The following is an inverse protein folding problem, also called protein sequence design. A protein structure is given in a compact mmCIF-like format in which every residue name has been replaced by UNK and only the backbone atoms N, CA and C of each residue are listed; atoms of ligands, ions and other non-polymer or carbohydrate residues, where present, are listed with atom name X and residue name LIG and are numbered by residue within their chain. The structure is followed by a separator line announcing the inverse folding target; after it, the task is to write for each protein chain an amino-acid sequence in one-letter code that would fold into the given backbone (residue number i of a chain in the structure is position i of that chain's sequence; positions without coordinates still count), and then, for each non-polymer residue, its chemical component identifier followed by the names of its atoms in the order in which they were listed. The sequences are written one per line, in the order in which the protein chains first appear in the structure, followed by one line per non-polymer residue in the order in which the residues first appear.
data_IF_846912745452
#
_entry.id   IF_846912745452
#
_cell.length_a   1.000
_cell.length_b   1.000
_cell.length_c   1.000
_cell.angle_alpha   90.00
_cell.angle_beta   90.00
_cell.angle_gamma   90.00
#
_symmetry.space_group_name_H-M   'P 1'
#
loop_
_entity.id
_entity.type
_entity.pdbx_description
1 polymer ?
#
# COMPACT_ATOMS: atom_id res chain seq x y z
N UNK A 1 10.61 23.46 3.45
CA UNK A 1 9.74 22.21 4.10
C UNK A 1 10.33 20.52 4.05
N UNK A 2 11.14 19.81 4.75
CA UNK A 2 11.68 18.47 4.62
C UNK A 2 10.08 17.59 4.62
N UNK A 3 10.23 16.97 3.68
CA UNK A 3 9.20 15.78 3.60
C UNK A 3 9.28 15.28 5.10
N UNK A 4 8.40 15.66 6.10
CA UNK A 4 7.68 14.37 6.91
C UNK A 4 7.27 13.66 6.32
N UNK A 5 7.38 12.28 6.43
CA UNK A 5 6.95 11.26 6.27
C UNK A 5 8.09 9.88 5.51
N UNK A 6 9.05 9.68 5.76
CA UNK A 6 9.91 8.86 5.38
C UNK A 6 9.80 7.60 6.61
N UNK A 7 9.51 6.82 6.40
CA UNK A 7 8.89 5.90 7.82
C UNK A 7 10.51 5.44 7.80
N UNK A 8 10.82 5.73 8.45
CA UNK A 8 12.35 4.97 9.39
C UNK A 8 11.48 4.48 10.23
N UNK A 9 12.27 3.11 10.32
CA UNK A 9 11.71 1.99 11.21
C UNK A 9 12.19 2.33 12.60
N UNK A 10 11.87 3.71 13.41
CA UNK A 10 12.61 3.54 14.68
C UNK A 10 12.24 2.19 15.26
N UNK A 11 13.55 1.84 16.40
CA UNK A 11 13.29 1.31 17.16
C UNK A 11 12.15 -0.13 17.64
N UNK A 12 12.14 -0.61 16.08
CA UNK A 12 11.10 -1.63 16.56
C UNK A 12 11.98 -2.93 17.02
N UNK A 13 11.81 -3.60 17.99
CA UNK A 13 12.67 -4.81 18.59
C UNK A 13 12.36 -5.93 17.57
N UNK A 14 13.46 -6.74 17.05
CA UNK A 14 13.87 -7.32 16.03
C UNK A 14 12.73 -8.69 16.05
N UNK A 15 11.16 -8.41 15.45
CA UNK A 15 10.30 -9.40 15.34
C UNK A 15 10.87 -10.49 14.62
N UNK A 16 10.29 -11.79 14.34
CA UNK A 16 10.17 -13.10 14.09
C UNK A 16 9.35 -13.86 13.80
N UNK A 17 8.66 -14.09 12.77
CA UNK A 17 7.54 -14.90 12.37
C UNK A 17 8.15 -16.10 11.21
N UNK A 18 7.48 -17.45 11.37
CA UNK A 18 8.06 -18.19 10.94
C UNK A 18 6.53 -19.21 10.92
N UNK A 19 6.52 -19.69 9.14
CA UNK A 19 5.52 -20.20 8.81
C UNK A 19 5.89 -21.96 8.25
N UNK A 20 6.20 -23.12 8.70
CA UNK A 20 6.29 -24.41 8.15
C UNK A 20 5.47 -24.85 7.18
N UNK A 21 5.70 -25.35 5.80
CA UNK A 21 4.24 -25.98 5.20
C UNK A 21 3.32 -26.51 5.84
N UNK A 22 1.75 -26.35 5.77
CA UNK A 22 0.85 -27.21 6.40
C UNK A 22 0.68 -26.17 7.76
N UNK A 23 1.68 -25.42 8.25
CA UNK A 23 1.80 -24.22 9.99
C UNK A 23 0.61 -23.75 10.16
N UNK A 24 0.19 -23.06 11.46
CA UNK A 24 -0.61 -22.49 11.92
C UNK A 24 -0.05 -20.41 11.03
N UNK A 25 -1.10 -20.21 10.78
CA UNK A 25 -1.10 -18.60 9.78
C UNK A 25 -0.53 -17.82 11.28
N UNK A 26 0.30 -17.01 11.05
CA UNK A 26 0.82 -16.52 11.71
C UNK A 26 1.51 -14.78 11.63
N UNK A 27 0.80 -13.76 12.11
CA UNK A 27 0.95 -12.51 11.87
C UNK A 27 1.65 -11.66 12.99
N UNK A 28 1.77 -10.34 13.30
CA UNK A 28 2.16 -9.85 14.07
C UNK A 28 1.96 -7.99 13.51
N UNK A 29 1.59 -7.57 14.45
CA UNK A 29 1.09 -5.88 14.51
C UNK A 29 2.36 -4.90 14.80
N UNK A 30 2.95 -4.36 13.65
CA UNK A 30 3.97 -3.43 14.12
C UNK A 30 3.35 -2.05 14.27
N UNK A 31 3.66 -0.99 15.24
CA UNK A 31 3.10 0.11 15.12
C UNK A 31 4.53 0.85 15.38
N UNK A 32 4.49 1.85 14.11
CA UNK A 32 5.54 2.74 14.42
C UNK A 32 6.22 3.83 15.28
N UNK A 33 6.70 4.65 15.42
CA UNK A 33 6.50 5.80 16.41
C UNK A 33 5.94 7.17 15.94
N UNK A 34 5.75 6.73 14.82
CA UNK A 34 4.88 7.94 14.06
C UNK A 34 3.16 7.61 14.62
N UNK A 35 3.07 6.50 14.77
CA UNK A 35 1.70 6.12 14.90
C UNK A 35 1.37 5.14 14.05
N UNK A 36 2.11 5.25 12.45
CA UNK A 36 1.49 4.14 11.52
C UNK A 36 1.94 2.87 12.22
N UNK A 37 1.03 1.59 11.56
CA UNK A 37 1.14 0.44 11.80
C UNK A 37 1.00 -0.02 10.58
N UNK A 38 2.07 -1.15 10.45
CA UNK A 38 1.25 -2.38 9.64
C UNK A 38 1.41 -4.22 10.12
N UNK A 39 0.66 -5.08 9.21
CA UNK A 39 1.49 -6.47 9.75
C UNK A 39 2.05 -6.96 8.89
N UNK A 40 2.81 -8.26 9.54
CA UNK A 40 3.61 -8.99 9.02
C UNK A 40 3.07 -10.03 8.88
N UNK A 41 3.21 -11.07 8.08
CA UNK A 41 2.96 -12.46 7.74
C UNK A 41 3.78 -13.24 6.89
N UNK A 42 4.44 -14.63 7.41
CA UNK A 42 5.17 -15.48 6.16
C UNK A 42 3.82 -15.56 5.52
N UNK A 43 2.66 -15.81 5.19
CA UNK A 43 1.46 -16.22 4.45
C UNK A 43 2.08 -17.21 3.29
N UNK A 44 2.27 -18.82 4.14
CA UNK A 44 2.44 -19.61 3.43
C UNK A 44 0.96 -20.38 2.74
N UNK A 45 0.44 -19.49 2.07
CA UNK A 45 -1.16 -20.05 2.46
C UNK A 45 -1.69 -21.55 1.04
N UNK A 46 -0.97 -21.20 0.45
CA UNK A 46 -0.69 -23.00 -0.80
C UNK A 46 -0.05 -23.46 -0.25
N UNK A 47 0.97 -23.77 0.68
CA UNK A 47 2.15 -24.37 0.58
C UNK A 47 1.76 -25.68 1.77
N UNK A 48 0.68 -26.80 1.33
CA UNK A 48 0.11 -27.71 2.33
C UNK A 48 1.18 -28.70 3.14
N UNK A 49 2.20 -28.74 2.64
CA UNK A 49 3.35 -29.76 3.07
C UNK A 49 4.71 -29.91 2.93
N UNK A 50 5.74 -31.15 3.37
CA UNK A 50 6.83 -30.75 2.82
C UNK A 50 8.18 -30.28 4.74
N UNK A 51 8.82 -29.79 4.49
CA UNK A 51 9.83 -28.91 5.20
C UNK A 51 10.84 -27.96 5.01
N UNK A 52 11.21 -27.04 6.02
CA UNK A 52 11.62 -26.06 5.86
C UNK A 52 10.50 -24.90 6.26
N UNK A 53 10.92 -23.93 6.16
CA UNK A 53 9.87 -22.38 6.73
C UNK A 53 9.81 -21.12 5.63
N UNK A 54 8.84 -20.74 5.53
CA UNK A 54 8.80 -19.51 5.56
C UNK A 54 9.27 -18.34 6.77
N UNK A 55 9.91 -17.63 6.40
CA UNK A 55 10.36 -16.52 8.02
C UNK A 55 10.33 -15.62 7.42
N UNK A 56 9.48 -14.32 7.83
CA UNK A 56 9.52 -12.42 7.87
C UNK A 56 9.82 -11.83 9.30
N UNK A 57 10.69 -11.08 9.01
CA UNK A 57 11.42 -10.56 10.29
C UNK A 57 11.28 -9.04 9.79
N UNK A 58 11.28 -8.22 10.60
CA UNK A 58 10.95 -6.59 10.84
C UNK A 58 12.07 -6.48 11.68
N UNK A 59 13.19 -5.22 11.89
CA UNK A 59 13.81 -5.04 12.63
C UNK A 59 14.16 -3.67 12.43
N UNK A 60 15.26 -2.97 13.06
CA UNK A 60 15.52 -1.34 12.70
C UNK A 60 16.27 -1.38 11.20
N UNK A 61 16.87 -2.02 11.04
CA UNK A 61 17.53 -1.91 9.34
C UNK A 61 16.74 -2.59 8.39
N UNK A 62 15.43 -2.53 8.60
CA UNK A 62 14.23 -3.20 7.31
C UNK A 62 13.45 -4.50 7.58
N UNK A 63 12.71 -4.79 6.51
CA UNK A 63 11.93 -5.84 6.43
C UNK A 63 13.26 -6.92 5.60
N UNK A 64 12.78 -8.34 5.81
CA UNK A 64 13.17 -9.64 5.14
C UNK A 64 12.55 -10.49 5.69
N UNK A 65 12.61 -11.30 4.35
CA UNK A 65 11.74 -12.58 4.18
C UNK A 65 12.62 -13.34 3.66
N UNK A 66 12.54 -14.86 4.08
CA UNK A 66 13.26 -16.08 3.71
C UNK A 66 12.34 -17.70 2.97
N UNK A 67 12.17 -17.67 2.51
CA UNK A 67 11.83 -18.80 1.80
C UNK A 67 12.51 -20.26 1.80
N UNK A 68 12.22 -20.94 2.66
CA UNK A 68 12.93 -22.23 2.34
C UNK A 68 12.21 -23.14 2.99
N UNK A 69 11.74 -23.88 1.41
CA UNK A 69 10.80 -25.41 1.51
C UNK A 69 11.74 -26.57 1.00
N UNK A 70 11.24 -27.88 1.52
CA UNK A 70 11.90 -28.98 0.83
C UNK A 70 10.74 -30.07 0.56
N UNK A 71 10.99 -30.59 -0.38
CA UNK A 71 10.03 -32.03 -0.56
C UNK A 71 8.76 -31.07 -0.89
N UNK A 72 8.20 -30.17 -0.95
CA UNK A 72 7.15 -29.02 -0.31
C UNK A 72 5.90 -29.38 -1.75
N UNK A 73 4.29 -29.87 -0.76
CA UNK A 73 3.51 -29.72 -1.91
C UNK A 73 2.20 -28.86 -1.78
N UNK A 74 2.05 -27.86 -2.64
CA UNK A 74 0.59 -26.60 -2.70
C UNK A 74 -0.23 -27.77 -2.41
N UNK A 75 -1.03 -26.98 -1.83
CA UNK A 75 -2.87 -27.53 -1.00
C UNK A 75 -3.65 -27.67 -2.54
N UNK A 76 -3.55 -26.27 -3.37
CA UNK A 76 -4.18 -26.22 -4.58
C UNK A 76 -2.96 -26.07 -5.90
N UNK A 77 -2.90 -27.74 -6.64
CA UNK A 77 -1.68 -27.85 -7.59
C UNK A 77 -1.59 -27.02 -8.59
N UNK A 78 -2.89 -26.24 -9.20
CA UNK A 78 -3.68 -25.55 -10.08
C UNK A 78 -3.47 -23.85 -9.95
N UNK A 79 -3.06 -23.40 -8.43
CA UNK A 79 -2.45 -22.39 -8.23
C UNK A 79 -1.06 -22.26 -8.76
N UNK A 80 -0.95 -21.13 -9.36
CA UNK A 80 0.88 -21.20 -9.51
C UNK A 80 1.71 -21.06 -8.40
N UNK A 81 1.00 -20.16 -7.31
CA UNK A 81 1.41 -19.66 -6.28
C UNK A 81 1.84 -20.44 -4.97
N UNK A 82 3.03 -20.56 -4.13
CA UNK A 82 2.83 -21.27 -2.95
C UNK A 82 2.97 -20.40 -1.77
N UNK A 83 2.78 -18.85 -2.30
CA UNK A 83 2.73 -18.11 -0.84
C UNK A 83 3.10 -16.59 -0.91
N UNK A 84 2.58 -15.69 -0.15
CA UNK A 84 2.85 -14.26 -0.11
C UNK A 84 3.47 -13.88 0.93
N UNK A 85 4.51 -14.08 1.10
CA UNK A 85 5.28 -13.37 2.34
C UNK A 85 5.22 -12.13 2.37
N UNK A 86 4.58 -11.36 2.97
CA UNK A 86 4.24 -10.16 2.97
C UNK A 86 4.39 -8.96 4.09
N UNK A 87 4.48 -7.58 3.93
CA UNK A 87 3.85 -6.43 5.25
C UNK A 87 2.59 -5.49 4.22
N UNK A 88 1.31 -6.02 5.31
CA UNK A 88 0.26 -5.47 5.09
C UNK A 88 -0.23 -4.07 5.28
N UNK A 89 -0.35 -3.04 4.85
CA UNK A 89 -1.00 -1.47 5.22
C UNK A 89 -2.77 -1.58 5.03
N UNK A 90 -3.50 -1.50 5.73
CA UNK A 90 -5.18 -1.38 5.87
C UNK A 90 -5.11 -2.25 6.14
N UNK A 91 -6.73 -2.72 5.82
CA UNK A 91 -7.74 -3.99 6.01
C UNK A 91 -7.32 -4.93 4.94
N UNK A 92 -6.69 -6.20 4.60
CA UNK A 92 -7.00 -7.50 3.94
C UNK A 92 -8.06 -8.22 4.17
N UNK A 93 -9.16 -8.16 3.11
CA UNK A 93 -10.27 -9.22 3.43
C UNK A 93 -10.20 -10.27 4.06
N UNK A 94 -9.23 -11.10 3.33
CA UNK A 94 -8.67 -12.41 3.73
C UNK A 94 -7.82 -12.43 4.85
N UNK A 95 -9.18 -13.04 5.94
CA UNK A 95 -8.89 -13.10 7.19
C UNK A 95 -8.71 -12.21 8.13
N UNK A 96 -9.37 -10.91 7.33
CA UNK A 96 -9.72 -9.65 8.22
C UNK A 96 -9.04 -9.28 8.80
N UNK A 97 -7.58 -8.99 8.25
CA UNK A 97 -6.26 -8.73 8.70
C UNK A 97 -6.37 -6.91 8.91
N UNK A 98 -6.71 -6.32 10.42
CA UNK A 98 -6.22 -4.83 10.35
C UNK A 98 -5.15 -4.23 10.84
N UNK A 99 -4.85 -3.25 10.14
CA UNK A 99 -3.37 -2.59 10.81
C UNK A 99 -4.32 -1.53 11.29
N UNK A 100 -3.58 -0.68 12.66
CA UNK A 100 -4.28 0.38 13.12
C UNK A 100 -4.20 1.77 12.32
N UNK A 101 -4.83 2.91 12.35
CA UNK A 101 -5.33 4.33 12.17
C UNK A 101 -4.02 4.78 11.66
N UNK A 102 -3.46 5.19 10.65
CA UNK A 102 -2.79 6.22 10.07
C UNK A 102 -3.17 7.47 9.73
N UNK A 103 -2.59 8.65 10.72
CA UNK A 103 -3.40 9.66 10.19
C UNK A 103 -2.59 10.53 9.48
N UNK A 104 -1.89 10.18 8.18
CA UNK A 104 -1.37 10.60 6.79
C UNK A 104 -2.48 9.49 5.68
N UNK A 105 -2.55 8.34 5.63
CA UNK A 105 -3.30 7.96 4.83
C UNK A 105 -4.69 6.85 5.85
N UNK A 106 -5.66 7.02 5.88
CA UNK A 106 -6.50 5.85 6.11
C UNK A 106 -6.98 5.15 5.10
N UNK A 107 -7.11 3.56 5.41
CA UNK A 107 -7.70 2.62 4.40
C UNK A 107 -8.89 2.05 5.91
N UNK A 108 -9.62 1.36 5.14
CA UNK A 108 -10.04 1.33 3.98
C UNK A 108 -10.79 3.11 3.64
N UNK A 109 -10.83 3.09 2.64
CA UNK A 109 -11.68 4.46 1.75
C UNK A 109 -11.86 4.66 0.67
N UNK A 110 -13.00 5.37 0.05
CA UNK A 110 -13.13 5.31 -0.95
C UNK A 110 -12.06 5.76 -2.34
N UNK A 111 -11.84 5.16 -3.33
CA UNK A 111 -11.37 5.78 -4.07
C UNK A 111 -11.40 7.07 -4.36
N UNK A 112 -12.49 7.63 -4.72
CA UNK A 112 -13.39 8.90 -4.46
C UNK A 112 -12.56 9.54 -3.82
N UNK A 113 -12.01 9.27 -2.72
CA UNK A 113 -11.81 10.53 -1.18
C UNK A 113 -10.54 10.04 -1.00
N UNK A 114 -9.38 9.67 -2.20
CA UNK A 114 -8.13 9.21 -1.68
C UNK A 114 -7.47 10.55 -2.33
N UNK A 115 -6.55 10.81 -1.48
CA UNK A 115 -5.26 12.05 -1.56
C UNK A 115 -4.79 11.28 -3.24
N UNK A 116 -3.91 11.93 -3.96
CA UNK A 116 -2.75 11.61 -4.23
C UNK A 116 -1.85 10.72 -3.95
N UNK A 117 -1.22 9.21 -3.95
CA UNK A 117 -0.57 8.64 -3.30
C UNK A 117 0.43 8.13 -4.65
N UNK A 118 1.94 8.17 -3.83
CA UNK A 118 3.00 7.88 -4.10
C UNK A 118 3.82 6.49 -3.34
N UNK A 119 3.85 5.22 -3.89
CA UNK A 119 4.48 4.25 -2.60
C UNK A 119 5.91 4.31 -3.26
N UNK A 120 6.90 3.93 -2.17
CA UNK A 120 8.07 4.09 -2.11
C UNK A 120 8.91 3.07 -1.43
N UNK A 121 9.78 2.48 -2.31
CA UNK A 121 10.39 0.63 -1.78
C UNK A 121 11.61 1.39 -2.39
N UNK A 122 12.78 0.90 -1.15
CA UNK A 122 14.06 0.07 -1.61
C UNK A 122 14.50 -1.30 -1.00
N UNK A 123 14.53 -1.99 -1.96
CA UNK A 123 14.86 -3.47 -1.49
C UNK A 123 15.96 -4.65 -2.78
N UNK A 124 16.10 -5.52 -2.76
CA UNK A 124 16.96 -6.57 -3.04
C UNK A 124 16.48 -7.90 -3.08
N UNK A 125 16.52 -8.91 -3.76
CA UNK A 125 15.75 -10.10 -3.61
C UNK A 125 16.27 -10.74 -4.44
N UNK A 126 16.15 -12.49 -4.39
CA UNK A 126 16.34 -13.25 -4.82
C UNK A 126 15.40 -14.85 -5.38
N UNK A 127 16.30 -15.36 -5.90
CA UNK A 127 15.46 -16.67 -6.65
C UNK A 127 16.52 -17.62 -6.65
N UNK A 128 17.09 -18.13 -5.67
CA UNK A 128 18.17 -19.18 -5.89
C UNK A 128 17.87 -20.85 -6.56
N UNK A 129 16.30 -21.36 -6.47
CA UNK A 129 15.90 -22.10 -6.83
C UNK A 129 14.73 -22.57 -6.90
N UNK A 130 14.51 -20.61 -6.67
CA UNK A 130 12.78 -20.61 -7.18
C UNK A 130 12.54 -20.11 -8.09
N UNK A 131 10.81 -19.05 -8.16
CA UNK A 131 10.73 -18.12 -9.12
C UNK A 131 9.41 -17.51 -8.78
N UNK A 132 8.95 -16.56 -9.48
CA UNK A 132 7.80 -15.90 -8.83
C UNK A 132 8.28 -13.97 -9.15
N UNK A 133 7.60 -13.06 -8.14
CA UNK A 133 7.54 -11.53 -8.34
C UNK A 133 8.04 -11.11 -6.70
N UNK A 134 7.90 -9.72 -7.21
CA UNK A 134 7.71 -8.83 -6.11
C UNK A 134 7.02 -7.92 -6.45
N UNK A 135 5.55 -7.58 -5.22
CA UNK A 135 4.48 -6.68 -5.99
C UNK A 135 3.76 -6.17 -4.96
N UNK A 136 3.16 -5.20 -5.56
CA UNK A 136 1.90 -5.02 -4.84
C UNK A 136 0.94 -6.06 -4.93
N UNK A 137 0.37 -6.29 -3.76
CA UNK A 137 -0.92 -7.11 -3.72
C UNK A 137 -2.05 -5.99 -3.19
N UNK A 138 -3.29 -5.53 -3.88
CA UNK A 138 -4.50 -4.11 -3.53
C UNK A 138 -5.62 -4.57 -4.12
N UNK A 139 -6.71 -4.50 -2.54
CA UNK A 139 -7.98 -5.14 -2.69
C UNK A 139 -8.93 -3.38 -2.71
N UNK A 140 -9.68 -3.85 -3.76
CA UNK A 140 -10.70 -2.53 -4.29
C UNK A 140 -11.88 -3.66 -4.02
N UNK A 141 -12.72 -3.19 -2.77
CA UNK A 141 -14.22 -3.73 -3.07
C UNK A 141 -15.26 -3.17 -2.55
N UNK A 142 -16.41 -3.69 -2.71
CA UNK A 142 -17.70 -2.43 -2.59
C UNK A 142 -18.02 -2.12 -1.25
N UNK A 143 -17.46 -2.99 -0.35
CA UNK A 143 -17.81 -2.45 1.42
C UNK A 143 -16.08 -1.92 1.63
N UNK A 144 -16.70 -1.61 2.42
CA UNK A 144 -15.49 -0.66 3.46
C UNK A 144 -14.45 -1.86 4.42
N UNK A 145 -15.16 -2.65 5.03
CA UNK A 145 -14.73 -3.79 5.55
C UNK A 145 -15.53 -5.55 5.30
N UNK A 146 -14.97 -6.13 3.83
CA UNK A 146 -15.23 -7.03 4.07
C UNK A 146 -15.06 -8.44 4.24
N UNK A 147 -15.87 -9.33 4.72
CA UNK A 147 -15.01 -10.63 4.97
C UNK A 147 -14.97 -11.63 3.90
N UNK A 148 -14.80 -11.27 2.33
CA UNK A 148 -14.54 -12.25 1.75
C UNK A 148 -14.67 -10.88 0.37
N UNK A 149 -14.21 -11.59 -0.84
CA UNK A 149 -14.23 -10.89 -2.17
C UNK A 149 -14.94 -12.00 -3.56
N UNK A 150 -15.32 -11.03 -3.87
CA UNK A 150 -16.17 -11.59 -5.04
C UNK A 150 -16.23 -11.06 -6.63
N UNK A 151 -17.79 -11.44 -7.25
CA UNK A 151 -18.27 -10.44 -8.28
C UNK A 151 -18.25 -9.39 -8.01
N UNK A 152 -17.37 -8.60 -8.89
CA UNK A 152 -17.42 -6.72 -8.67
C UNK A 152 -16.50 -6.43 -7.69
N UNK A 153 -15.66 -7.10 -7.26
CA UNK A 153 -14.78 -6.46 -6.32
C UNK A 153 -12.61 -6.59 -6.90
N UNK A 154 -12.19 -6.13 -7.18
CA UNK A 154 -10.90 -5.92 -8.14
C UNK A 154 -9.45 -6.26 -7.06
N UNK A 155 -8.89 -7.20 -7.72
CA UNK A 155 -7.27 -7.16 -6.99
C UNK A 155 -6.79 -6.26 -8.12
N UNK A 156 -5.87 -5.51 -7.88
CA UNK A 156 -4.56 -5.06 -8.26
C UNK A 156 -3.30 -5.23 -8.19
N UNK A 157 -2.83 -6.19 -8.46
CA UNK A 157 -1.39 -6.79 -8.50
C UNK A 157 -0.26 -5.23 -9.44
N UNK A 158 0.71 -4.96 -8.63
CA UNK A 158 2.00 -4.02 -9.00
C UNK A 158 2.84 -4.67 -9.05
N UNK A 159 3.67 -5.04 -10.34
CA UNK A 159 5.04 -6.09 -10.19
C UNK A 159 5.99 -5.50 -10.67
N UNK A 160 6.77 -5.05 -9.49
CA UNK A 160 8.55 -4.50 -9.45
C UNK A 160 9.53 -5.55 -10.20
N UNK A 161 9.35 -6.66 -9.90
CA UNK A 161 9.94 -7.70 -10.83
C UNK A 161 9.30 -9.21 -10.90
N UNK A 162 9.79 -10.08 -11.80
CA UNK A 162 9.22 -11.03 -11.60
C UNK A 162 10.23 -11.82 -12.31
N UNK A 163 10.63 -13.20 -12.20
CA UNK A 163 11.12 -14.27 -12.49
C UNK A 163 10.98 -14.44 -14.16
N UNK A 164 12.26 -14.65 -15.21
CA UNK A 164 11.97 -15.20 -16.20
C UNK A 164 10.94 -16.33 -16.49
N UNK A 165 9.71 -16.21 -16.97
CA UNK A 165 8.62 -17.26 -17.36
C UNK A 165 7.84 -17.11 -15.98
N UNK A 166 7.52 -16.87 -15.68
CA UNK A 166 6.71 -16.18 -13.89
C UNK A 166 6.03 -15.29 -15.39
N UNK A 167 4.25 -15.23 -14.92
CA UNK A 167 3.97 -14.53 -15.52
C UNK A 167 2.03 -14.39 -15.13
N UNK A 168 1.68 -12.89 -15.00
CA UNK A 168 0.45 -12.75 -14.55
C UNK A 168 -0.57 -13.19 -15.32
N UNK A 169 -1.49 -13.62 -14.18
CA UNK A 169 -2.70 -14.30 -14.83
C UNK A 169 -3.50 -13.26 -16.29
N UNK A 170 -3.76 -13.86 -17.24
CA UNK A 170 -4.18 -13.40 -18.62
C UNK A 170 -2.93 -12.60 -19.59
N UNK A 171 -1.68 -13.62 -19.09
CA UNK A 171 -0.78 -13.10 -19.67
C UNK A 171 -0.08 -13.11 -21.09
N UNK A 172 -1.17 -13.68 -21.50
CA UNK A 172 -0.88 -13.88 -23.42
C UNK A 172 -0.74 -12.89 -23.76
N UNK A 173 -1.61 -11.64 -23.81
CA UNK A 173 -1.00 -10.30 -24.16
C UNK A 173 -1.26 -9.56 -23.73
N UNK A 174 -0.54 -8.75 -23.23
CA UNK A 174 -1.32 -7.35 -22.27
C UNK A 174 -2.88 -6.88 -22.93
N UNK A 175 -3.07 -6.44 -22.50
CA UNK A 175 -4.44 -5.63 -22.23
C UNK A 175 -4.15 -4.19 -22.88
N UNK A 176 -3.46 -4.10 -22.07
CA UNK A 176 -2.88 -2.49 -22.49
C UNK A 176 -0.92 -2.12 -21.92
N UNK A 177 -0.59 -0.62 -22.34
CA UNK A 177 0.70 -0.32 -21.88
C UNK A 177 0.38 1.29 -21.59
N UNK A 178 1.08 1.41 -20.45
CA UNK A 178 0.61 2.34 -19.93
C UNK A 178 2.58 2.82 -19.58
N UNK A 179 2.48 4.06 -19.50
CA UNK A 179 3.69 5.19 -19.73
C UNK A 179 3.51 5.98 -18.39
N UNK A 180 4.31 5.25 -17.41
CA UNK A 180 4.02 6.22 -16.02
C UNK A 180 4.99 7.19 -15.47
N UNK A 181 5.19 8.16 -14.99
CA UNK A 181 6.80 8.67 -14.59
C UNK A 181 6.76 8.12 -13.02
N UNK A 182 7.34 7.39 -12.92
CA UNK A 182 8.09 6.21 -12.25
C UNK A 182 9.44 6.69 -12.15
N UNK A 183 9.69 6.72 -10.68
CA UNK A 183 11.35 7.48 -9.80
C UNK A 183 12.08 6.05 -9.11
N UNK A 184 13.20 5.71 -10.44
CA UNK A 184 14.05 4.40 -10.07
C UNK A 184 15.27 4.97 -10.21
N UNK A 185 15.79 4.49 -9.34
CA UNK A 185 17.14 5.14 -8.17
C UNK A 185 17.31 6.44 -8.11
N UNK A 186 16.38 7.24 -7.87
CA UNK A 186 16.32 9.06 -7.28
C UNK A 186 16.31 9.45 -8.66
N UNK A 187 15.94 8.85 -9.94
CA UNK A 187 16.01 9.45 -11.48
C UNK A 187 14.30 9.41 -11.66
N UNK A 188 13.29 10.17 -12.34
CA UNK A 188 12.42 10.25 -12.62
C UNK A 188 12.54 9.62 -14.58
N UNK A 189 11.53 8.65 -14.54
CA UNK A 189 11.90 8.15 -15.80
C UNK A 189 9.88 7.71 -16.39
N UNK A 190 10.26 7.58 -17.42
CA UNK A 190 9.09 7.18 -17.92
C UNK A 190 8.99 5.56 -18.43
N UNK A 191 8.71 4.87 -16.80
CA UNK A 191 8.36 3.62 -16.91
C UNK A 191 7.51 3.02 -18.34
N UNK A 192 7.76 1.86 -18.46
CA UNK A 192 6.95 0.88 -19.59
C UNK A 192 6.03 -0.05 -18.13
N UNK A 193 4.56 -0.18 -18.47
CA UNK A 193 3.90 -0.73 -17.42
C UNK A 193 3.10 -1.37 -18.23
N UNK A 194 3.00 -3.35 -18.78
CA UNK A 194 2.17 -3.93 -19.36
C UNK A 194 1.17 -4.41 -18.28
N UNK A 195 -0.11 -4.09 -18.50
CA UNK A 195 -1.41 -4.18 -17.90
C UNK A 195 -1.98 -5.49 -18.27
N UNK A 196 -2.49 -6.58 -17.60
CA UNK A 196 -2.84 -7.91 -17.76
C UNK A 196 -4.30 -7.62 -17.06
N UNK A 197 -5.48 -8.35 -17.88
CA UNK A 197 -6.44 -8.45 -17.16
C UNK A 197 -7.19 -10.04 -17.07
N UNK A 198 -7.71 -10.11 -15.89
CA UNK A 198 -8.32 -11.56 -15.95
C UNK A 198 -9.83 -11.82 -15.21
N UNK A 199 -10.10 -12.57 -16.44
CA UNK A 199 -12.07 -12.77 -15.54
C UNK A 199 -12.09 -14.09 -15.24
N UNK A 200 -11.36 -14.73 -14.93
CA UNK A 200 -12.07 -16.59 -14.94
C UNK A 200 -11.51 -16.62 -12.96
N UNK A 201 -11.50 -15.53 -12.22
CA UNK A 201 -11.35 -15.53 -10.61
C UNK A 201 -12.95 -14.86 -10.63
N UNK A 202 -13.23 -15.47 -9.34
CA UNK A 202 -14.60 -14.99 -8.50
C UNK A 202 -14.41 -13.34 -8.99
N UNK A 203 -13.13 -12.57 -8.65
CA UNK A 203 -13.26 -11.20 -8.95
C UNK A 203 -12.72 -10.84 -9.84
N UNK A 204 -12.55 -9.02 -10.38
CA UNK A 204 -11.73 -9.35 -11.56
C UNK A 204 -9.56 -8.75 -10.87
N UNK A 205 -9.10 -9.59 -11.72
CA UNK A 205 -7.96 -9.62 -11.66
C UNK A 205 -6.97 -8.15 -12.64
N UNK A 206 -6.12 -7.66 -12.15
CA UNK A 206 -5.25 -6.78 -12.61
C UNK A 206 -3.93 -6.57 -12.57
N UNK A 207 -3.24 -6.98 -13.10
CA UNK A 207 -1.85 -6.96 -12.75
C UNK A 207 -1.35 -5.72 -13.86
N UNK A 208 -0.26 -4.72 -13.40
CA UNK A 208 1.25 -3.80 -13.72
C UNK A 208 2.33 -4.20 -13.50
N UNK A 209 2.61 -4.38 -14.73
CA UNK A 209 4.16 -5.53 -15.07
C UNK A 209 4.86 -4.26 -15.26
N UNK A 210 5.76 -4.11 -14.48
CA UNK A 210 7.25 -3.25 -14.59
C UNK A 210 8.29 -3.75 -16.19
N UNK A 211 8.45 -3.13 -17.50
CA UNK A 211 9.26 -3.69 -18.25
C UNK A 211 10.27 -2.61 -18.25
N UNK A 212 11.34 -2.83 -17.97
CA UNK A 212 11.72 -4.36 -17.87
C UNK A 212 12.10 -4.46 -16.11
N UNK A 213 11.76 -5.64 -15.77
CA UNK A 213 11.96 -5.46 -14.16
C UNK A 213 12.57 -5.71 -13.42
N UNK A 214 12.43 -5.03 -12.13
CA UNK A 214 13.89 -4.59 -11.09
C UNK A 214 13.73 -5.66 -10.08
N UNK A 215 15.69 -5.93 -10.37
CA UNK A 215 15.73 -7.04 -9.63
C UNK A 215 15.97 -6.14 -8.25
N UNK A 216 16.34 -5.02 -8.36
CA UNK A 216 17.34 -4.51 -6.90
C UNK A 216 17.62 -2.91 -7.14
N UNK A 217 17.20 -1.99 -6.03
CA UNK A 217 17.19 -0.32 -6.14
C UNK A 217 15.94 -0.06 -5.29
N UNK A 218 16.00 1.37 -5.96
CA UNK A 218 14.61 1.95 -5.61
C UNK A 218 13.71 2.31 -6.47
N UNK A 219 12.56 2.18 -6.12
CA UNK A 219 11.37 2.68 -6.97
C UNK A 219 10.46 3.82 -6.27
N UNK A 220 9.98 4.52 -6.78
CA UNK A 220 8.57 5.28 -6.71
C UNK A 220 7.83 5.52 -7.44
N UNK A 221 6.24 4.47 -7.43
CA UNK A 221 5.51 4.64 -7.93
C UNK A 221 4.14 5.01 -7.69
N UNK A 222 3.82 6.34 -8.43
CA UNK A 222 2.85 7.25 -8.27
C UNK A 222 1.18 6.18 -8.62
N UNK A 223 0.68 5.81 -6.82
CA UNK A 223 -0.65 4.66 -7.39
C UNK A 223 -1.59 4.91 -7.95
N UNK A 224 -1.88 6.53 -7.69
CA UNK A 224 -3.30 7.32 -8.29
C UNK A 224 -3.04 7.20 -9.89
N UNK A 225 -2.08 7.00 -10.09
CA UNK A 225 -1.82 7.22 -12.12
C UNK A 225 -2.24 5.81 -12.20
N UNK A 226 -1.19 4.53 -11.66
CA UNK A 226 -1.99 3.38 -11.80
C UNK A 226 -3.30 3.40 -11.39
N UNK A 227 -4.20 3.78 -10.27
CA UNK A 227 -5.65 3.52 -10.14
C UNK A 227 -6.19 4.46 -11.49
N UNK A 228 -5.74 5.57 -11.59
CA UNK A 228 -6.43 6.25 -12.84
C UNK A 228 -6.38 5.17 -14.14
N UNK A 229 -5.08 4.48 -14.40
CA UNK A 229 -5.36 3.48 -15.68
C UNK A 229 -5.70 2.34 -15.21
N UNK A 230 -5.91 1.66 -14.57
CA UNK A 230 -7.33 0.80 -13.68
C UNK A 230 -8.32 0.81 -14.10
N UNK A 231 -9.05 2.29 -13.72
CA UNK A 231 -10.00 2.91 -14.26
C UNK A 231 -10.74 2.43 -15.08
N UNK A 232 -10.21 3.12 -16.66
CA UNK A 232 -9.95 2.94 -17.81
C UNK A 232 -10.07 1.31 -17.93
N UNK A 233 -9.27 0.75 -17.42
CA UNK A 233 -9.75 -1.12 -17.89
C UNK A 233 -10.81 -1.69 -17.55
N UNK A 234 -10.75 -1.54 -16.12
CA UNK A 234 -12.49 -1.30 -15.15
C UNK A 234 -13.64 -0.97 -15.80
N UNK A 235 -13.65 -0.10 -16.41
CA UNK A 235 -14.79 0.24 -17.39
C UNK A 235 -14.71 -0.38 -18.28
N UNK A 236 -14.43 -1.51 -19.20
CA UNK A 236 -14.80 -2.19 -20.29
C UNK A 236 -15.36 -3.57 -19.35
N UNK A 237 -14.84 -3.86 -18.21
CA UNK A 237 -15.17 -5.45 -17.87
C UNK A 237 -15.99 -5.75 -16.37
N UNK A 238 -16.65 -4.47 -16.32
CA UNK A 238 -17.62 -3.76 -15.04
C UNK A 238 -18.19 -2.45 -15.34
N UNK A 239 -19.75 -3.21 -14.85
CA UNK A 239 -20.53 -1.72 -14.56
C UNK A 239 -20.52 -0.73 -13.42
N UNK A 240 -19.83 -1.49 -12.77
CA UNK A 240 -19.70 -0.79 -11.09
C UNK A 240 -18.77 0.28 -11.10
N UNK A 241 -18.68 1.57 -10.62
CA UNK A 241 -18.06 2.76 -10.51
C UNK A 241 -16.68 2.44 -9.89
N UNK A 242 -15.79 2.75 -10.58
CA UNK A 242 -14.35 2.05 -10.27
C UNK A 242 -13.81 3.32 -8.54
N UNK A 243 -14.71 4.74 -8.72
CA UNK A 243 -14.73 5.51 -8.12
C UNK A 243 -15.38 5.10 -6.69
N UNK A 244 -16.41 4.51 -6.55
CA UNK A 244 -17.09 4.28 -5.81
C UNK A 244 -16.66 2.81 -4.97
N UNK A 245 -15.62 2.12 -5.48
CA UNK A 245 -14.53 1.19 -4.68
C UNK A 245 -13.78 1.63 -3.36
N UNK A 246 -13.99 0.97 -2.33
CA UNK A 246 -13.37 1.05 -1.15
C UNK A 246 -11.81 0.60 -1.67
N UNK A 247 -10.73 1.07 -1.63
CA UNK A 247 -9.02 0.41 -1.36
C UNK A 247 -9.03 -0.09 -0.06
N UNK A 248 -9.01 -1.09 0.27
CA UNK A 248 -9.15 -1.96 1.59
C UNK A 248 -7.71 -1.46 1.99
N UNK A 249 -6.45 -2.37 1.20
CA UNK A 249 -5.64 -2.02 1.49
C UNK A 249 -4.55 -1.98 0.50
N UNK A 250 -3.12 -1.96 0.97
CA UNK A 250 -1.82 -2.42 0.16
C UNK A 250 -1.02 -3.58 0.96
N UNK A 251 -0.57 -4.31 0.55
CA UNK A 251 0.09 -5.52 0.55
C UNK A 251 1.44 -6.07 -0.29
N UNK A 252 2.80 -5.42 0.58
CA UNK A 252 4.06 -5.58 -0.13
C UNK A 252 4.72 -6.61 0.01
N UNK A 253 4.57 -7.84 -1.02
CA UNK A 253 4.96 -9.02 -0.84
C UNK A 253 5.68 -9.65 -1.91
N UNK A 254 6.14 -10.96 -2.00
CA UNK A 254 6.64 -11.66 -2.83
C UNK A 254 5.83 -13.36 -3.07
N UNK A 255 5.38 -13.20 -4.22
CA UNK A 255 4.44 -14.70 -4.66
C UNK A 255 5.89 -15.42 -4.82
N UNK A 256 5.81 -16.32 -3.96
CA UNK A 256 6.83 -17.77 -4.98
C UNK A 256 6.42 -18.93 -5.38
N UNK A 257 7.28 -19.86 -6.21
CA UNK A 257 7.08 -21.09 -6.34
C UNK A 257 7.92 -21.44 -6.95
N UNK A 258 7.86 -22.98 -7.21
CA UNK A 258 9.04 -23.87 -7.98
C UNK A 258 9.21 -23.14 -9.16
N UNK A 259 10.14 -23.64 -9.91
CA UNK A 259 10.37 -23.94 -11.23
C UNK A 259 9.95 -25.23 -12.03
N UNK A 260 9.67 -25.86 -10.81
CA UNK A 260 8.79 -27.16 -11.67
C UNK A 260 7.50 -27.03 -11.48
N UNK A 261 6.34 -26.97 -12.42
CA UNK A 261 4.97 -27.29 -12.39
C UNK A 261 4.64 -28.66 -12.75
N UNK A 262 3.39 -29.11 -12.20
CA UNK A 262 3.11 -28.52 -10.99
C UNK A 262 3.66 -28.74 -9.67
N UNK A 263 3.27 -27.66 -8.70
CA UNK A 263 4.31 -27.45 -7.28
C UNK A 263 3.86 -28.77 -6.48
N UNK A 264 4.18 -30.19 -6.83
CA UNK A 264 4.39 -31.38 -6.38
C UNK A 264 5.94 -31.82 -5.73
N UNK A 265 6.52 -31.95 -4.25
CA UNK A 265 7.34 -32.55 -3.89
C UNK A 265 8.70 -31.88 -4.52
N UNK A 266 8.35 -30.31 -4.52
CA UNK A 266 9.25 -29.44 -4.95
C UNK A 266 10.05 -28.75 -3.77
N UNK A 267 11.54 -28.19 -4.13
CA UNK A 267 12.17 -27.69 -3.43
C UNK A 267 12.40 -25.58 -3.62
N UNK A 268 12.21 -24.70 -2.89
CA UNK A 268 12.19 -23.66 -3.15
C UNK A 268 12.67 -22.63 -2.34
N UNK A 269 13.61 -21.94 -2.62
CA UNK A 269 14.43 -20.98 -1.92
C UNK A 269 14.16 -19.79 -2.84
N UNK A 270 13.85 -18.48 -2.33
CA UNK A 270 13.75 -17.23 -2.38
C UNK A 270 13.67 -16.10 -1.48
N UNK A 271 14.45 -15.08 -1.30
CA UNK A 271 14.50 -14.10 -0.30
C UNK A 271 14.09 -12.71 -0.82
N UNK A 272 13.66 -11.50 -0.36
CA UNK A 272 13.54 -10.43 -0.30
C UNK A 272 13.78 -9.53 0.54
N UNK A 273 14.53 -8.48 0.83
CA UNK A 273 14.93 -7.07 1.28
C UNK A 273 14.69 -6.10 1.51
N UNK A 274 13.51 -5.50 1.71
CA UNK A 274 13.17 -4.23 2.30
C UNK A 274 13.65 -2.96 3.29
N UNK A 275 14.60 -2.33 2.51
CA UNK A 275 15.69 -1.46 3.42
C UNK A 275 14.87 -0.36 3.98
N UNK A 276 13.71 -0.02 3.09
CA UNK A 276 12.85 1.50 3.20
C UNK A 276 11.65 0.86 2.44
N UNK A 277 10.34 1.73 2.97
CA UNK A 277 9.23 1.76 2.16
C UNK A 277 8.12 2.47 2.89
N UNK A 278 7.30 3.06 2.37
CA UNK A 278 6.28 3.43 2.49
C UNK A 278 5.17 4.57 1.63
N UNK A 279 4.50 5.27 2.21
CA UNK A 279 3.51 6.04 1.31
C UNK A 279 3.77 7.77 1.61
N UNK A 280 3.86 8.88 0.43
CA UNK A 280 4.06 9.54 0.59
C UNK A 280 2.24 10.28 -0.34
N UNK A 281 2.00 10.98 0.46
CA UNK A 281 0.25 11.93 0.73
C UNK A 281 0.73 13.16 0.37
N UNK A 282 -0.40 13.65 -0.66
CA UNK A 282 -0.13 15.19 -0.46
C UNK A 282 -1.03 15.85 0.69
N UNK A 283 -0.65 16.47 1.36
CA UNK A 283 -1.48 16.88 2.68
C UNK A 283 -2.31 17.88 2.11
N UNK A 284 -3.83 17.17 2.38
CA UNK A 284 -5.60 17.89 2.32
C UNK A 284 -5.06 19.35 2.35
N UNK A 285 -5.97 20.00 1.46
CA UNK A 285 -5.64 21.30 2.00
C UNK A 285 -6.15 21.57 3.26
N UNK A 286 -5.37 22.47 3.83
CA UNK A 286 -6.60 23.15 5.58
C UNK A 286 -6.73 24.28 5.18
N UNK A 287 -8.41 24.13 4.59
CA UNK A 287 -9.43 25.26 4.42
C UNK A 287 -9.70 25.82 5.70
N UNK A 288 -8.78 27.11 6.35
CA UNK A 288 -9.33 27.45 7.81
C UNK A 288 -10.58 28.55 7.40
N UNK A 289 -11.72 27.32 8.63
CA UNK A 289 -13.28 27.98 8.31
C UNK A 289 -13.12 29.23 9.83
N UNK A 290 -13.58 29.93 9.57
CA UNK A 290 -13.29 31.32 10.46
C UNK A 290 -14.44 31.37 11.07
N UNK A 291 -15.21 30.43 12.23
CA UNK A 291 -16.42 30.63 13.18
C UNK A 291 -16.30 31.76 13.78
N UNK A 292 -17.30 32.79 13.64
CA UNK A 292 -17.41 33.78 14.59
C UNK A 292 -18.88 33.47 14.89
N UNK A 293 -18.74 33.43 16.48
CA UNK A 293 -19.72 33.41 17.49
C UNK A 293 -19.73 34.42 17.89
N UNK A 294 -21.31 35.10 17.97
CA UNK A 294 -20.99 36.32 18.75
C UNK A 294 -21.92 35.70 19.74
N UNK A 295 -21.48 36.22 21.46
CA UNK A 295 -22.43 35.87 22.82
C UNK A 295 -22.83 37.31 23.54
N UNK A 296 -24.08 36.84 23.43
CA UNK A 296 -24.58 38.42 24.16
C UNK A 296 -24.32 38.15 25.62
N UNK A 297 -23.68 38.93 26.53
CA UNK A 297 -23.90 39.18 27.74
C UNK A 297 -24.32 40.11 29.13
N UNK A 298 -25.38 39.49 29.27
CA UNK A 298 -26.56 40.18 29.89
C UNK A 298 -25.72 40.76 31.53
N UNK A 299 -25.59 42.04 32.07
CA UNK A 299 -25.52 41.85 33.35
C UNK A 299 -25.78 43.03 33.95
N UNK A 300 -27.03 42.20 35.18
CA UNK A 300 -27.36 42.96 35.71
C UNK A 300 -27.18 43.70 36.99
N UNK A 301 -27.06 44.83 37.41
CA UNK A 301 -26.37 45.51 38.51
C UNK A 301 -27.56 46.40 39.06
N UNK A 302 -27.30 45.64 40.48
CA UNK A 302 -28.26 46.24 41.55
C UNK A 302 -27.72 47.53 42.32
N UNK A 303 -28.66 48.73 41.44
CA UNK A 303 -28.53 50.16 42.38
C UNK A 303 -30.18 50.44 42.26
N UNK A 304 -30.16 51.22 43.29
CA UNK A 304 -31.97 51.47 43.79
C UNK A 304 -32.57 52.06 42.87
N UNK A 305 -32.36 52.40 41.11
CA UNK A 305 -33.21 52.88 40.51
C UNK A 305 -33.17 51.99 39.19
N UNK A 306 -33.60 51.57 38.67
CA UNK A 306 -33.88 50.04 37.68
C UNK A 306 -33.66 50.65 36.69
N UNK A 307 -32.44 50.76 35.70
CA UNK A 307 -32.13 50.98 34.21
C UNK A 307 -31.29 49.56 33.52
N UNK A 308 -31.87 48.87 32.82
CA UNK A 308 -31.69 47.85 32.17
C UNK A 308 -31.01 48.30 30.79
N UNK A 309 -29.59 48.23 30.65
CA UNK A 309 -28.91 48.51 29.66
C UNK A 309 -28.34 47.15 29.22
N UNK A 310 -28.27 46.70 27.56
CA UNK A 310 -27.52 45.60 27.19
C UNK A 310 -26.39 45.64 26.62
N UNK A 311 -25.56 45.14 27.02
CA UNK A 311 -24.30 45.65 26.73
C UNK A 311 -23.84 44.55 25.63
N UNK A 312 -23.82 44.16 24.10
CA UNK A 312 -23.00 43.65 23.24
C UNK A 312 -21.52 43.39 23.00
N UNK A 313 -21.27 42.05 23.54
CA UNK A 313 -19.74 42.11 23.79
C UNK A 313 -19.22 41.16 22.85
N UNK A 314 -18.77 41.04 21.45
CA UNK A 314 -18.38 40.70 20.32
C UNK A 314 -17.22 40.11 20.90
N UNK A 315 -17.24 38.64 21.42
CA UNK A 315 -15.98 37.75 20.78
C UNK A 315 -15.29 36.88 19.92
N UNK A 316 -14.67 36.63 19.36
CA UNK A 316 -14.19 36.30 17.82
C UNK A 316 -13.13 34.98 18.32
N UNK A 317 -13.78 34.09 18.37
CA UNK A 317 -13.06 32.25 19.02
C UNK A 317 -12.78 31.83 17.48
N UNK A 318 -11.72 31.89 16.98
CA UNK A 318 -10.91 31.16 15.78
C UNK A 318 -11.19 29.91 15.74
N UNK A 319 -12.03 29.01 15.72
CA UNK A 319 -12.78 27.35 15.79
C UNK A 319 -11.61 26.66 14.09
N UNK A 320 -10.84 26.01 14.54
CA UNK A 320 -10.25 25.35 13.46
C UNK A 320 -10.97 23.69 12.96
N UNK A 321 -12.06 23.87 12.35
CA UNK A 321 -12.10 22.73 12.00
C UNK A 321 -11.93 22.07 10.57
N UNK A 322 -11.38 20.55 10.39
CA UNK A 322 -10.59 19.78 9.17
C UNK A 322 -12.53 19.81 8.63
N UNK A 323 -12.14 20.16 7.56
CA UNK A 323 -12.93 19.77 6.11
C UNK A 323 -12.22 19.88 4.98
N UNK A 324 -12.14 18.37 3.87
CA UNK A 324 -11.45 19.01 2.87
C UNK A 324 -12.01 18.00 1.88
N UNK A 325 -12.41 18.27 0.89
CA UNK A 325 -12.25 18.42 -0.86
C UNK A 325 -11.78 18.88 -1.62
N UNK A 326 -10.56 18.87 -2.16
CA UNK A 326 -10.03 19.70 -3.21
C UNK A 326 -9.09 19.04 -3.99
N UNK A 327 -9.40 19.28 -5.79
CA UNK A 327 -8.84 18.50 -6.61
C UNK A 327 -7.24 19.48 -7.28
N UNK A 328 -6.41 18.40 -7.00
CA UNK A 328 -4.88 18.99 -7.14
C UNK A 328 -4.66 19.10 -9.22
N UNK A 329 -3.85 19.76 -9.64
CA UNK A 329 -3.85 20.04 -10.94
C UNK A 329 -2.68 19.09 -11.34
N UNK A 330 -2.47 18.73 -12.50
CA UNK A 330 -1.14 18.17 -12.79
C UNK A 330 -0.03 18.35 -12.52
N UNK A 331 0.19 19.64 -12.33
CA UNK A 331 1.49 20.63 -12.45
C UNK A 331 1.75 20.46 -11.02
N UNK A 332 1.14 20.54 -9.99
CA UNK A 332 1.16 20.10 -8.60
C UNK A 332 1.90 19.06 -8.29
N UNK A 333 1.26 17.83 -8.85
CA UNK A 333 2.16 16.74 -9.08
C UNK A 333 3.39 16.38 -8.71
N UNK A 334 4.10 17.32 -10.46
CA UNK A 334 5.07 16.84 -11.12
C UNK A 334 6.28 18.12 -10.24
N UNK A 335 5.71 18.78 -9.65
CA UNK A 335 6.38 19.53 -8.54
C UNK A 335 6.68 19.38 -7.42
N UNK A 336 5.83 18.84 -6.76
CA UNK A 336 5.69 17.34 -5.86
C UNK A 336 6.78 16.51 -5.65
N UNK A 337 6.72 15.91 -7.23
CA UNK A 337 7.72 14.74 -7.28
C UNK A 337 8.92 15.46 -7.58
N UNK A 338 9.28 16.51 -8.02
CA UNK A 338 10.80 17.21 -8.08
C UNK A 338 11.33 17.74 -6.40
N UNK A 339 10.21 17.88 -5.94
CA UNK A 339 10.71 18.28 -4.57
C UNK A 339 10.96 17.07 -3.46
N UNK A 340 10.15 16.30 -4.14
CA UNK A 340 10.47 14.73 -3.18
C UNK A 340 11.90 14.25 -3.61
N UNK A 341 12.32 14.16 -5.14
CA UNK A 341 13.43 13.56 -5.55
C UNK A 341 14.68 14.43 -4.60
N UNK A 342 14.36 15.63 -4.52
CA UNK A 342 15.47 17.26 -3.89
C UNK A 342 15.50 16.35 -2.78
N UNK A 343 14.60 15.95 -1.79
CA UNK A 343 14.66 15.38 -0.59
C UNK A 343 14.99 13.99 0.23
N UNK A 344 14.70 13.18 -1.33
CA UNK A 344 15.21 11.61 -0.96
C UNK A 344 16.74 11.99 -1.26
N UNK A 345 17.53 12.77 -1.87
CA UNK A 345 19.03 12.69 -2.06
C UNK A 345 19.63 13.32 -1.01
N UNK A 346 18.83 14.14 -0.40
CA UNK A 346 18.92 14.98 0.35
C UNK A 346 19.36 13.66 2.11
N UNK A 347 18.19 12.68 2.08
CA UNK A 347 18.40 11.78 2.69
C UNK A 347 19.54 10.58 2.83
N UNK A 348 19.97 10.02 1.63
CA UNK A 348 20.70 9.42 1.19
C UNK A 348 22.04 10.06 1.14
N UNK A 349 22.41 11.25 0.75
CA UNK A 349 23.72 12.13 1.05
C UNK A 349 24.06 11.73 2.63
N UNK A 350 23.08 11.96 3.62
CA UNK A 350 23.01 11.93 5.00
C UNK A 350 23.68 10.88 5.49
N UNK A 351 23.26 9.67 4.91
CA UNK A 351 23.89 8.02 5.07
C UNK A 351 25.39 7.52 5.01
N UNK A 352 26.22 8.83 3.55
CA UNK A 352 27.72 8.52 3.44
C UNK A 352 28.28 8.99 4.29
N UNK A 353 28.10 9.66 5.33
CA UNK A 353 29.04 10.34 6.36
C UNK A 353 29.47 9.82 7.64
#
# INVERSE_FOLDING_TARGET
MPPVNATVLEVVPCVTLSQAPGGQYSQYNLTFASGVSVVITPDAWNTRSGSGEVTVRACGNGFFASIVNYNATATNVYDTVMGYPEIIYGYKPWGQIITGQSPYLQFPAKVSDLPPIVAYINYSLGFPNGRGDFSFDIWLTRSYEPSSVGADDLEIMVWFYHSPGFNPAGYSRPNATFYIPTMVDGRVVNATWQAYVALHFPWTYMAFVLTPPLGNGSIAVPLSNIFSDASLLWSQVSNYSFDQLYLNDVELGMEYSSVQWPPVNVNVSAWYKVYSYGFLVAPRQVTTVTSTTTSTATVTSTITSTITSALTVTSTATVTKRVGVGIYSFMALSLAIVLLAAALVAVLLRRGR
#
